data_IF_894518484696
#
_entry.id   IF_894518484696
#
_cell.length_a   1.000
_cell.length_b   1.000
_cell.length_c   1.000
_cell.angle_alpha   90.00
_cell.angle_beta   90.00
_cell.angle_gamma   90.00
#
_symmetry.space_group_name_H-M   'P 1'
#
loop_
_entity.id
_entity.type
_entity.pdbx_description
1 polymer ?
#
# COMPACT_ATOMS: atom_id res chain seq x y z
N UNK A 1 -3.42 -30.99 27.23
CA UNK A 1 -5.09 -30.84 26.04
C UNK A 1 -6.10 -30.27 27.35
N UNK A 2 -6.37 -29.33 27.68
CA UNK A 2 -7.97 -29.56 28.63
C UNK A 2 -8.45 -28.78 27.47
N UNK A 3 -9.73 -29.74 27.60
CA UNK A 3 -10.51 -29.47 26.31
C UNK A 3 -11.84 -28.77 27.36
N UNK A 4 -11.88 -27.42 27.38
CA UNK A 4 -13.27 -26.41 27.91
C UNK A 4 -14.41 -25.79 26.67
N UNK A 5 -15.67 -26.23 26.27
CA UNK A 5 -16.55 -25.46 25.64
C UNK A 5 -16.53 -25.59 24.48
N UNK A 6 -17.29 -25.07 23.27
CA UNK A 6 -17.65 -25.23 22.21
C UNK A 6 -16.50 -24.45 21.22
N UNK A 7 -16.13 -23.97 20.51
CA UNK A 7 -15.23 -23.41 19.40
C UNK A 7 -14.06 -22.06 19.87
N UNK A 8 -12.95 -22.50 21.28
CA UNK A 8 -12.48 -21.71 21.07
C UNK A 8 -11.13 -22.57 20.77
N UNK A 9 -10.37 -22.07 19.60
CA UNK A 9 -9.08 -23.02 19.42
C UNK A 9 -8.07 -21.77 19.56
N UNK A 10 -7.12 -21.92 20.76
CA UNK A 10 -6.49 -20.62 20.83
C UNK A 10 -4.51 -21.34 20.98
N UNK A 11 -3.90 -20.37 19.82
CA UNK A 11 -2.37 -20.96 19.83
C UNK A 11 -1.57 -19.54 20.26
N UNK A 12 -1.00 -20.12 21.22
CA UNK A 12 0.20 -19.22 21.66
C UNK A 12 0.99 -19.49 21.25
N UNK A 13 1.78 -17.86 20.22
CA UNK A 13 3.14 -17.68 19.71
C UNK A 13 4.12 -17.50 20.77
N UNK A 14 4.24 -16.61 21.37
CA UNK A 14 4.96 -16.21 22.91
C UNK A 14 4.03 -15.70 23.60
N UNK A 15 4.88 -15.36 25.14
CA UNK A 15 3.85 -14.59 25.97
C UNK A 15 3.08 -13.37 25.57
N UNK A 16 3.39 -12.38 24.47
CA UNK A 16 2.86 -11.06 23.79
C UNK A 16 1.92 -11.73 22.80
N UNK A 17 2.21 -12.89 21.93
CA UNK A 17 1.44 -13.22 20.67
C UNK A 17 0.43 -14.10 20.93
N UNK A 18 -0.62 -14.27 20.40
CA UNK A 18 -1.32 -15.14 20.49
C UNK A 18 -2.44 -15.07 19.77
N UNK A 19 -2.75 -16.20 18.92
CA UNK A 19 -4.00 -16.22 18.20
C UNK A 19 -4.93 -17.15 18.08
N UNK A 20 -6.41 -16.91 17.91
CA UNK A 20 -7.50 -17.35 18.40
C UNK A 20 -8.76 -17.96 17.26
N UNK A 21 -9.06 -18.69 16.84
CA UNK A 21 -9.93 -19.07 15.42
C UNK A 21 -11.30 -18.76 16.29
N UNK A 22 -12.15 -17.19 16.47
CA UNK A 22 -13.22 -16.98 16.77
C UNK A 22 -13.93 -16.64 15.50
N UNK A 23 -15.40 -17.27 15.88
CA UNK A 23 -16.18 -16.87 14.67
C UNK A 23 -15.88 -17.28 12.91
N UNK A 24 -15.24 -18.76 13.20
CA UNK A 24 -14.29 -18.84 11.38
C UNK A 24 -13.40 -17.76 11.36
N UNK A 25 -12.71 -17.35 11.51
CA UNK A 25 -11.54 -16.58 11.43
C UNK A 25 -10.86 -16.14 12.84
N UNK A 26 -8.94 -16.04 11.75
CA UNK A 26 -8.10 -16.05 12.34
C UNK A 26 -7.89 -15.01 13.19
N UNK A 27 -8.18 -14.61 14.57
CA UNK A 27 -7.64 -13.37 15.09
C UNK A 27 -6.48 -13.29 15.90
N UNK A 28 -5.53 -12.51 15.40
CA UNK A 28 -4.26 -11.91 16.26
C UNK A 28 -4.27 -11.28 17.51
N UNK A 29 -3.49 -11.36 18.36
CA UNK A 29 -4.10 -10.94 19.81
C UNK A 29 -2.62 -10.15 20.14
N UNK A 30 -2.31 -9.50 20.60
CA UNK A 30 -1.12 -8.36 21.01
C UNK A 30 -0.96 -7.87 22.30
N UNK A 31 -0.65 -8.81 23.56
CA UNK A 31 -0.72 -8.63 24.99
C UNK A 31 -2.10 -8.59 25.66
N UNK A 32 -2.79 -9.73 25.53
CA UNK A 32 -4.55 -9.80 24.86
C UNK A 32 -5.40 -8.48 24.71
N UNK A 33 -4.89 -7.90 23.66
CA UNK A 33 -5.61 -6.99 22.63
C UNK A 33 -5.54 -7.39 21.53
N UNK A 34 -7.03 -7.21 20.86
CA UNK A 34 -6.83 -7.80 19.43
C UNK A 34 -6.33 -6.73 18.92
N UNK A 35 -5.24 -7.53 17.83
CA UNK A 35 -4.90 -6.44 16.57
C UNK A 35 -5.09 -6.47 15.80
N UNK A 36 -5.46 -5.19 15.53
CA UNK A 36 -6.48 -4.54 14.72
C UNK A 36 -5.84 -3.78 13.67
N UNK A 37 -5.13 -4.73 12.92
CA UNK A 37 -4.54 -4.42 11.32
C UNK A 37 -5.59 -4.54 10.53
N UNK A 38 -5.95 -3.55 9.16
CA UNK A 38 -6.72 -3.35 8.02
C UNK A 38 -7.23 -4.68 7.37
N UNK A 39 -8.21 -5.32 8.01
CA UNK A 39 -8.48 -6.95 7.31
C UNK A 39 -7.71 -7.03 5.79
N UNK A 40 -7.26 -7.79 5.32
CA UNK A 40 -7.41 -9.07 4.43
C UNK A 40 -5.53 -9.72 4.16
N UNK A 41 -5.27 -10.75 4.55
CA UNK A 41 -4.37 -11.49 4.62
C UNK A 41 -4.46 -13.03 4.28
N UNK A 42 -5.29 -13.76 3.97
CA UNK A 42 -5.44 -15.28 3.67
C UNK A 42 -4.16 -16.01 3.17
N UNK A 43 -3.59 -16.61 3.73
CA UNK A 43 -2.14 -17.25 3.34
C UNK A 43 -2.45 -18.67 3.88
N UNK A 44 -2.29 -19.49 2.97
CA UNK A 44 -2.33 -21.55 2.92
C UNK A 44 -1.14 -21.61 2.08
N UNK A 45 -0.12 -21.97 3.14
CA UNK A 45 1.24 -22.83 2.43
C UNK A 45 1.11 -24.17 2.68
N UNK A 46 1.05 -25.24 2.06
CA UNK A 46 1.37 -26.15 2.34
C UNK A 46 2.63 -26.73 2.90
N UNK A 47 3.16 -27.36 3.67
CA UNK A 47 3.58 -28.31 4.15
C UNK A 47 4.21 -29.08 3.30
N UNK A 48 5.30 -28.94 2.76
CA UNK A 48 6.10 -30.07 2.18
C UNK A 48 6.84 -29.64 1.26
N UNK A 49 8.32 -29.22 1.47
CA UNK A 49 9.64 -29.48 0.79
C UNK A 49 10.49 -28.70 1.36
N UNK A 50 11.04 -29.34 2.70
CA UNK A 50 12.58 -28.94 2.99
C UNK A 50 13.35 -30.13 2.18
N UNK A 51 13.86 -29.66 1.18
CA UNK A 51 15.47 -30.15 1.01
C UNK A 51 15.87 -29.59 -0.67
N UNK A 52 16.29 -28.30 -0.96
CA UNK A 52 16.72 -27.05 -1.91
C UNK A 52 17.67 -26.14 -1.43
N UNK A 53 17.99 -26.05 -0.68
CA UNK A 53 18.16 -24.29 0.24
C UNK A 53 20.13 -24.31 0.11
N UNK A 54 21.29 -24.82 -0.60
CA UNK A 54 22.47 -25.05 -0.52
C UNK A 54 23.54 -24.07 -1.52
N UNK A 55 22.70 -23.78 -2.40
CA UNK A 55 23.37 -22.81 -3.56
C UNK A 55 22.68 -21.91 -3.92
N UNK A 56 22.07 -20.50 -2.64
CA UNK A 56 21.17 -19.51 -2.55
C UNK A 56 22.58 -18.60 -2.46
N UNK A 57 22.84 -17.28 -2.68
CA UNK A 57 23.48 -16.14 -2.43
C UNK A 57 22.58 -14.89 -2.05
N UNK A 58 21.15 -15.09 -2.41
CA UNK A 58 20.18 -13.63 -1.82
C UNK A 58 18.63 -14.40 -1.91
N UNK A 59 18.04 -14.12 -1.03
CA UNK A 59 16.60 -14.00 -0.61
C UNK A 59 15.77 -13.67 -2.09
N UNK A 60 16.26 -12.67 -2.96
CA UNK A 60 15.64 -12.87 -4.16
C UNK A 60 15.77 -14.09 -5.13
N UNK A 61 16.95 -14.67 -4.77
CA UNK A 61 17.26 -15.89 -6.12
C UNK A 61 16.28 -16.78 -5.29
N UNK A 62 16.23 -16.95 -3.99
CA UNK A 62 15.02 -17.84 -3.26
C UNK A 62 14.11 -18.15 -3.68
N UNK A 63 13.36 -16.63 -3.89
CA UNK A 63 12.10 -16.32 -4.26
C UNK A 63 11.59 -16.21 -5.68
N UNK A 64 12.50 -16.92 -6.46
CA UNK A 64 11.99 -16.40 -8.27
C UNK A 64 12.28 -17.92 -8.42
N UNK A 65 13.37 -19.28 -7.88
CA UNK A 65 13.04 -20.04 -7.92
C UNK A 65 12.44 -20.84 -7.27
N UNK A 66 11.82 -21.23 -6.21
CA UNK A 66 10.49 -21.19 -5.42
C UNK A 66 8.72 -20.97 -6.21
N UNK A 67 8.91 -19.89 -6.82
CA UNK A 67 7.64 -18.96 -7.47
C UNK A 67 7.58 -20.37 -8.53
N UNK A 68 8.33 -20.69 -9.56
CA UNK A 68 8.37 -21.39 -11.24
C UNK A 68 8.27 -22.99 -10.56
N UNK A 69 8.05 -23.29 -9.42
CA UNK A 69 7.72 -24.97 -9.26
C UNK A 69 6.38 -24.94 -8.68
N UNK A 70 5.52 -23.70 -9.11
CA UNK A 70 3.90 -23.58 -8.89
C UNK A 70 3.19 -23.52 -10.37
N UNK A 71 3.85 -23.21 -11.33
CA UNK A 71 3.28 -23.00 -12.35
C UNK A 71 2.98 -24.39 -13.29
N UNK A 72 3.05 -25.57 -12.30
CA UNK A 72 2.41 -26.56 -13.05
C UNK A 72 1.01 -26.80 -12.84
N UNK A 73 0.20 -26.66 -13.96
CA UNK A 73 -1.45 -26.44 -13.76
C UNK A 73 -2.11 -27.87 -13.32
N UNK A 74 -3.52 -27.65 -12.65
CA UNK A 74 -4.56 -28.35 -12.36
C UNK A 74 -5.27 -27.71 -11.20
N UNK A 75 -6.99 -28.27 -11.64
CA UNK A 75 -8.14 -28.08 -10.87
C UNK A 75 -7.81 -28.74 -9.23
N UNK A 76 -7.62 -27.56 -8.40
CA UNK A 76 -7.48 -27.68 -7.07
C UNK A 76 -8.66 -26.42 -5.96
N UNK A 77 -9.62 -26.86 -6.65
CA UNK A 77 -10.65 -26.34 -5.75
C UNK A 77 -10.26 -27.19 -4.55
N UNK A 78 -9.77 -26.82 -3.34
CA UNK A 78 -9.58 -26.96 -2.08
C UNK A 78 -9.96 -25.22 -1.16
N UNK A 79 -11.28 -24.97 -0.68
CA UNK A 79 -11.65 -24.27 0.18
C UNK A 79 -10.50 -25.57 1.43
N UNK A 80 -9.91 -24.43 1.91
CA UNK A 80 -9.10 -25.12 3.03
C UNK A 80 -10.34 -24.35 4.51
N UNK A 81 -10.35 -25.81 5.30
CA UNK A 81 -11.09 -25.19 6.24
C UNK A 81 -10.46 -23.99 7.23
N UNK A 82 -11.34 -23.46 7.82
CA UNK A 82 -11.01 -21.88 8.63
C UNK A 82 -10.23 -22.57 10.07
N UNK A 83 -10.34 -23.94 10.11
CA UNK A 83 -9.39 -24.89 11.16
C UNK A 83 -8.04 -24.77 10.46
N UNK A 84 -7.15 -25.03 9.16
CA UNK A 84 -6.68 -25.70 8.08
C UNK A 84 -5.85 -24.46 8.78
N UNK A 85 -6.32 -23.20 8.14
CA UNK A 85 -6.12 -21.87 7.33
C UNK A 85 -5.70 -20.94 9.25
N UNK A 86 -6.07 -21.43 9.77
CA UNK A 86 -5.46 -20.74 11.17
C UNK A 86 -4.15 -21.63 12.28
N UNK A 87 -4.19 -22.86 11.86
CA UNK A 87 -2.88 -23.66 12.11
C UNK A 87 -1.61 -23.07 10.65
N UNK A 88 -1.95 -22.85 9.85
CA UNK A 88 -1.02 -22.21 9.12
C UNK A 88 -0.44 -20.92 9.28
N UNK A 89 -1.73 -20.10 9.66
CA UNK A 89 -0.79 -18.77 10.23
C UNK A 89 -0.25 -18.83 11.55
N UNK A 90 -0.67 -20.40 12.33
CA UNK A 90 -0.17 -20.41 13.40
C UNK A 90 1.18 -20.49 13.01
N UNK A 91 1.03 -21.42 12.67
CA UNK A 91 3.10 -21.97 11.50
C UNK A 91 3.68 -20.55 11.08
N UNK A 92 3.58 -20.22 10.59
CA UNK A 92 3.82 -18.76 9.88
C UNK A 92 4.00 -18.14 11.12
N UNK A 93 3.77 -17.64 11.98
CA UNK A 93 4.16 -16.76 12.67
C UNK A 93 4.77 -17.11 13.98
N UNK A 94 4.57 -18.37 13.99
CA UNK A 94 5.63 -18.54 15.19
C UNK A 94 7.03 -19.35 14.48
N UNK A 95 7.29 -19.74 13.11
CA UNK A 95 8.51 -19.48 12.60
C UNK A 95 9.30 -18.16 12.87
N UNK A 96 7.85 -16.95 12.34
CA UNK A 96 8.70 -15.67 12.42
C UNK A 96 9.14 -15.31 13.89
N UNK A 97 8.57 -15.87 14.83
CA UNK A 97 9.10 -15.66 16.17
C UNK A 97 10.34 -16.54 16.32
N UNK A 98 10.58 -17.29 16.30
CA UNK A 98 11.39 -18.49 16.27
C UNK A 98 12.82 -18.05 15.71
N UNK A 99 12.82 -16.87 14.75
CA UNK A 99 13.53 -16.43 13.63
C UNK A 99 14.15 -15.51 13.69
N UNK A 100 13.66 -14.60 15.47
CA UNK A 100 13.85 -13.60 15.80
C UNK A 100 13.48 -12.32 15.35
N UNK A 101 11.57 -12.51 14.60
CA UNK A 101 11.07 -11.65 13.89
C UNK A 101 11.52 -11.14 12.69
N UNK A 102 12.57 -12.08 12.04
CA UNK A 102 13.07 -11.64 10.52
C UNK A 102 11.79 -11.10 9.94
N UNK A 103 11.63 -10.06 9.18
CA UNK A 103 10.46 -9.44 8.78
C UNK A 103 10.24 -9.64 6.93
N UNK A 104 11.52 -10.99 6.72
CA UNK A 104 11.06 -11.23 5.37
C UNK A 104 10.62 -12.70 5.40
N UNK A 105 10.06 -13.25 6.30
CA UNK A 105 9.24 -14.61 6.94
C UNK A 105 7.95 -14.54 6.81
N UNK A 106 7.69 -13.52 7.24
CA UNK A 106 6.00 -12.88 6.94
C UNK A 106 5.80 -11.83 6.51
N UNK A 107 5.07 -11.41 5.50
CA UNK A 107 4.23 -10.62 4.36
C UNK A 107 4.35 -9.14 5.42
N UNK A 108 5.31 -8.00 4.84
CA UNK A 108 5.81 -7.15 5.14
C UNK A 108 4.80 -5.99 5.74
N UNK A 109 3.26 -6.19 4.86
CA UNK A 109 1.92 -5.63 5.57
C UNK A 109 1.70 -5.70 6.99
N UNK A 110 1.76 -7.24 7.13
CA UNK A 110 1.77 -7.37 8.70
C UNK A 110 3.02 -7.67 9.77
N UNK A 111 4.15 -7.54 9.15
CA UNK A 111 5.34 -7.93 9.73
C UNK A 111 5.85 -6.77 10.57
N UNK A 112 5.50 -5.27 9.86
CA UNK A 112 6.51 -4.28 10.27
C UNK A 112 5.01 -3.40 11.47
N UNK A 113 4.01 -3.04 11.40
CA UNK A 113 3.11 -3.48 12.55
C UNK A 113 2.54 -4.32 13.99
N UNK A 114 2.89 -5.51 12.99
CA UNK A 114 2.67 -6.70 14.15
C UNK A 114 3.95 -6.59 15.51
N UNK A 115 5.00 -5.94 14.78
CA UNK A 115 6.74 -5.67 15.50
C UNK A 115 6.67 -4.45 16.51
N UNK A 116 5.76 -3.36 15.43
CA UNK A 116 5.80 -2.38 16.66
C UNK A 116 4.70 -2.90 17.27
N UNK A 117 3.82 -3.51 17.14
CA UNK A 117 3.06 -3.75 18.29
C UNK A 117 3.44 -4.42 19.91
N UNK A 118 4.36 -5.66 19.49
CA UNK A 118 5.04 -6.27 20.25
C UNK A 118 6.14 -5.50 21.01
N UNK A 119 6.96 -4.48 20.48
CA UNK A 119 7.84 -3.51 20.74
C UNK A 119 6.83 -2.51 21.78
N UNK A 120 5.93 -2.35 21.61
CA UNK A 120 4.52 -1.16 22.81
C UNK A 120 4.53 -2.33 24.01
N UNK A 121 3.90 -4.15 23.34
CA UNK A 121 3.89 -4.70 24.41
C UNK A 121 4.82 -5.06 25.37
N UNK A 122 5.66 -4.46 25.38
CA UNK A 122 7.99 -5.26 25.81
C UNK A 122 8.20 -6.44 25.76
N UNK A 123 7.75 -6.59 24.68
CA UNK A 123 8.39 -8.55 24.18
C UNK A 123 10.21 -7.32 23.98
N UNK A 124 11.02 -8.48 24.82
CA UNK A 124 12.42 -7.79 24.55
C UNK A 124 13.32 -8.55 23.48
N UNK A 125 12.54 -9.45 22.44
CA UNK A 125 12.99 -9.93 21.58
C UNK A 125 12.73 -8.40 20.21
N UNK A 126 11.55 -8.07 20.59
CA UNK A 126 11.24 -7.10 19.34
C UNK A 126 11.83 -5.51 19.53
N UNK A 127 12.56 -5.63 20.42
CA UNK A 127 13.14 -4.10 20.73
C UNK A 127 14.24 -3.91 19.79
N UNK A 128 15.30 -4.94 19.65
CA UNK A 128 16.20 -4.73 18.76
C UNK A 128 15.83 -4.68 17.23
N UNK A 129 14.75 -5.92 17.02
CA UNK A 129 14.55 -5.96 15.59
C UNK A 129 14.08 -4.88 15.12
N UNK A 130 12.75 -4.25 15.86
CA UNK A 130 11.96 -3.28 15.47
C UNK A 130 12.97 -2.03 15.02
N UNK A 131 13.76 -1.52 16.10
CA UNK A 131 14.90 -0.62 16.41
C UNK A 131 16.02 -0.20 14.94
N UNK A 132 16.31 -1.58 14.44
CA UNK A 132 17.13 -1.77 13.38
C UNK A 132 16.41 -1.78 12.01
N UNK A 133 15.21 -2.55 12.20
CA UNK A 133 14.20 -2.13 11.05
C UNK A 133 13.60 -0.54 10.86
N UNK A 134 13.55 0.48 11.75
CA UNK A 134 13.42 1.75 11.64
C UNK A 134 14.54 1.87 10.58
N UNK A 135 15.79 1.70 11.11
CA UNK A 135 17.07 2.26 10.93
C UNK A 135 17.52 2.04 9.52
N UNK A 136 17.37 0.73 9.10
CA UNK A 136 17.18 0.28 7.64
C UNK A 136 16.39 0.88 6.81
N UNK A 137 14.92 1.22 7.53
CA UNK A 137 14.24 2.17 6.55
C UNK A 137 14.52 3.97 6.31
N UNK A 138 14.89 4.30 7.71
CA UNK A 138 15.95 5.76 7.23
C UNK A 138 17.00 5.74 6.35
N UNK A 139 17.86 4.53 6.26
CA UNK A 139 18.98 4.30 5.85
C UNK A 139 19.21 3.96 4.43
N UNK A 140 17.70 3.63 3.73
CA UNK A 140 17.49 3.48 2.62
C UNK A 140 17.41 4.90 1.87
N UNK A 141 17.14 6.00 2.15
CA UNK A 141 17.38 7.21 2.15
C UNK A 141 16.10 7.58 1.39
N UNK A 142 15.28 6.71 0.80
CA UNK A 142 14.22 7.31 -0.21
C UNK A 142 13.44 8.69 0.64
N UNK A 143 12.78 9.41 0.18
CA UNK A 143 12.13 10.54 0.65
C UNK A 143 10.41 9.96 1.36
N UNK A 144 9.82 9.09 0.52
CA UNK A 144 8.51 8.88 1.24
C UNK A 144 8.72 7.84 2.39
N UNK A 145 9.86 6.57 2.37
CA UNK A 145 9.86 6.38 3.64
C UNK A 145 10.14 6.91 4.85
N UNK A 146 11.37 8.42 4.65
CA UNK A 146 11.57 8.90 5.39
C UNK A 146 10.33 9.52 5.84
N UNK A 147 9.72 10.25 5.15
CA UNK A 147 8.38 11.14 5.83
C UNK A 147 7.40 10.24 6.33
N UNK A 148 7.41 8.77 5.91
CA UNK A 148 6.11 8.10 6.33
C UNK A 148 6.83 7.67 8.45
N UNK A 149 7.89 7.24 8.32
CA UNK A 149 9.02 7.07 9.63
C UNK A 149 8.85 8.28 10.80
N UNK A 150 8.79 9.70 9.84
CA UNK A 150 8.89 10.73 10.85
C UNK A 150 7.27 10.82 11.14
N UNK A 151 6.23 11.12 10.33
CA UNK A 151 5.16 11.53 10.14
C UNK A 151 4.54 10.40 11.10
N UNK A 152 4.59 9.36 11.51
CA UNK A 152 4.11 8.15 12.32
C UNK A 152 4.74 8.21 13.93
N UNK A 153 5.58 9.28 13.95
CA UNK A 153 6.51 9.35 15.18
C UNK A 153 7.36 8.28 15.50
N UNK A 154 7.89 7.54 14.51
CA UNK A 154 8.77 6.46 15.12
C UNK A 154 10.35 6.62 15.43
N UNK A 155 10.34 7.72 15.07
CA UNK A 155 11.70 8.35 15.52
C UNK A 155 11.66 8.21 17.04
N UNK A 156 11.08 8.22 18.13
CA UNK A 156 10.98 8.72 19.31
C UNK A 156 11.22 7.31 19.70
N UNK A 157 11.23 6.23 18.89
CA UNK A 157 11.93 4.53 19.22
C UNK A 157 13.38 4.47 19.37
N UNK A 158 13.61 5.72 18.56
CA UNK A 158 15.61 5.57 18.53
C UNK A 158 16.05 6.46 19.58
N UNK A 159 17.13 5.85 20.28
CA UNK A 159 18.08 6.69 20.83
C UNK A 159 18.44 7.61 20.61
N UNK A 160 19.03 8.70 21.37
CA UNK A 160 20.04 9.77 20.31
C UNK A 160 20.70 9.42 19.86
N UNK A 161 21.84 8.34 20.49
CA UNK A 161 23.51 7.78 19.54
C UNK A 161 23.04 6.97 18.40
N UNK A 162 21.96 5.96 18.07
CA UNK A 162 20.87 5.30 17.27
C UNK A 162 20.43 6.32 15.62
N UNK A 163 19.67 7.33 16.47
CA UNK A 163 19.80 8.18 15.31
C UNK A 163 20.67 9.01 14.76
N UNK A 164 21.86 9.80 15.96
CA UNK A 164 22.71 10.56 15.39
C UNK A 164 23.95 9.62 14.24
N UNK A 165 24.17 8.41 14.39
CA UNK A 165 24.78 7.37 13.58
C UNK A 165 24.14 7.03 12.40
N UNK A 166 22.36 7.04 12.00
CA UNK A 166 21.55 6.95 11.06
C UNK A 166 21.68 8.39 10.06
N UNK A 167 21.44 9.62 10.67
CA UNK A 167 21.86 10.89 10.42
C UNK A 167 22.97 11.28 9.61
N UNK A 168 23.93 10.69 9.87
CA UNK A 168 24.92 10.45 9.31
C UNK A 168 25.22 10.08 8.02
N UNK A 169 24.10 9.28 7.23
CA UNK A 169 24.36 8.70 6.12
C UNK A 169 24.12 10.03 5.30
N UNK A 170 23.99 10.29 4.12
CA UNK A 170 24.57 10.59 3.33
C UNK A 170 22.91 11.52 2.66
N UNK A 171 22.83 12.19 2.39
CA UNK A 171 21.52 12.95 1.69
C UNK A 171 20.38 12.99 2.63
N UNK A 172 20.27 12.22 3.63
CA UNK A 172 19.13 11.76 4.70
C UNK A 172 18.82 12.75 5.02
N UNK A 173 19.62 14.11 6.17
CA UNK A 173 19.25 15.45 6.15
C UNK A 173 18.44 16.49 5.63
N UNK A 174 19.39 16.34 4.64
CA UNK A 174 18.54 17.05 3.20
C UNK A 174 17.16 16.62 2.19
N UNK A 175 17.17 15.68 2.25
CA UNK A 175 15.78 14.78 2.11
C UNK A 175 14.59 15.35 3.49
N UNK A 176 15.26 15.21 4.33
CA UNK A 176 14.40 15.35 5.33
C UNK A 176 13.74 16.77 5.14
N UNK A 177 14.60 17.72 5.33
CA UNK A 177 14.45 19.05 5.19
C UNK A 177 13.62 19.75 4.03
N UNK A 178 13.85 18.81 2.58
CA UNK A 178 13.57 18.90 1.09
C UNK A 178 11.67 18.53 1.02
N UNK A 179 11.97 17.18 1.59
CA UNK A 179 10.06 16.66 1.61
C UNK A 179 9.48 16.50 3.34
N UNK A 180 9.97 17.04 4.36
CA UNK A 180 9.08 16.54 5.45
C UNK A 180 8.42 18.27 5.53
N UNK A 181 7.57 18.14 5.75
CA UNK A 181 6.24 19.36 6.10
C UNK A 181 5.99 19.40 7.34
N UNK A 182 6.18 18.73 8.09
CA UNK A 182 5.68 18.52 9.84
C UNK A 182 6.70 18.00 10.08
N UNK A 183 7.57 19.20 11.19
CA UNK A 183 9.25 18.53 12.06
C UNK A 183 8.40 18.50 13.08
N UNK A 184 6.72 18.26 13.64
CA UNK A 184 6.61 18.37 14.90
C UNK A 184 6.97 16.78 15.79
N UNK A 185 7.10 15.72 14.61
CA UNK A 185 7.35 14.64 15.36
C UNK A 185 9.00 14.06 15.32
N UNK A 186 9.94 15.43 14.99
CA UNK A 186 11.12 15.53 14.82
C UNK A 186 11.98 15.78 16.29
N UNK A 187 12.74 15.09 17.24
CA UNK A 187 13.57 15.25 18.36
C UNK A 187 13.98 16.69 18.34
N UNK A 188 13.80 17.06 19.46
CA UNK A 188 14.06 19.00 19.40
C UNK A 188 15.33 19.06 19.76
N UNK A 189 16.51 18.24 19.33
CA UNK A 189 17.44 18.38 19.13
C UNK A 189 18.26 18.34 17.73
N UNK A 190 17.29 17.45 17.02
CA UNK A 190 17.43 17.46 15.38
C UNK A 190 17.39 18.50 14.61
N UNK A 191 15.37 18.98 15.60
CA UNK A 191 15.28 20.29 14.83
C UNK A 191 16.30 21.55 14.85
N UNK A 192 16.97 21.87 16.13
CA UNK A 192 17.69 22.35 16.06
C UNK A 192 19.18 22.38 15.44
N UNK A 193 19.57 21.51 15.02
CA UNK A 193 20.35 20.97 13.80
C UNK A 193 20.20 21.40 12.89
N UNK A 194 19.01 21.04 12.26
CA UNK A 194 18.25 21.43 10.95
C UNK A 194 18.29 22.86 10.52
N UNK A 195 17.86 23.58 11.74
CA UNK A 195 17.57 25.04 11.79
C UNK A 195 18.97 25.60 11.70
N UNK A 196 19.89 25.53 12.10
CA UNK A 196 21.24 26.03 12.51
C UNK A 196 21.52 25.52 11.07
N UNK A 197 21.59 24.72 10.42
CA UNK A 197 22.03 24.50 9.04
C UNK A 197 21.33 24.83 7.68
N UNK A 198 19.83 25.28 8.21
CA UNK A 198 18.98 26.32 7.24
C UNK A 198 18.17 27.48 7.70
N UNK A 199 18.73 28.51 7.99
CA UNK A 199 18.03 29.61 9.13
C UNK A 199 17.18 30.31 8.73
N UNK A 200 16.96 29.96 7.14
CA UNK A 200 15.77 30.61 6.64
C UNK A 200 14.48 29.04 6.85
N UNK A 201 14.71 28.09 7.44
CA UNK A 201 13.64 27.07 7.16
C UNK A 201 12.63 27.38 8.16
N UNK A 202 12.26 28.67 9.13
CA UNK A 202 11.47 28.76 9.95
C UNK A 202 10.96 29.87 8.96
N UNK A 203 10.99 30.90 8.37
CA UNK A 203 10.38 31.54 7.06
C UNK A 203 9.35 30.45 6.31
N UNK A 204 10.15 29.88 5.76
CA UNK A 204 9.92 28.36 4.49
C UNK A 204 8.78 27.54 5.28
N UNK A 205 9.09 27.22 6.72
CA UNK A 205 8.00 26.32 7.39
C UNK A 205 6.74 27.74 7.78
N UNK A 206 7.01 28.33 7.79
CA UNK A 206 5.89 29.43 8.12
C UNK A 206 5.26 29.81 7.46
N UNK A 207 5.58 29.87 5.49
CA UNK A 207 4.97 29.98 4.72
C UNK A 207 4.12 28.88 4.30
N UNK A 208 4.41 27.59 4.78
CA UNK A 208 3.66 26.34 4.77
C UNK A 208 2.97 26.03 5.86
N UNK A 209 2.87 26.67 6.99
CA UNK A 209 2.61 26.23 8.22
C UNK A 209 1.06 27.45 7.86
N UNK A 210 1.64 28.85 7.72
CA UNK A 210 0.45 29.57 7.76
C UNK A 210 -1.28 29.39 6.90
N UNK A 211 -0.67 28.09 6.08
CA UNK A 211 -1.62 27.37 5.36
C UNK A 211 -2.34 26.29 6.18
N UNK A 212 -1.76 25.99 6.99
CA UNK A 212 -2.25 24.79 8.15
C UNK A 212 -3.73 26.03 8.85
N UNK A 213 -4.98 25.38 8.28
CA UNK A 213 -5.93 25.08 8.61
C UNK A 213 -7.55 24.89 8.07
N UNK A 214 -7.80 23.84 7.54
CA UNK A 214 -8.51 23.26 7.00
C UNK A 214 -8.62 22.68 5.72
N UNK A 215 -8.37 21.30 5.51
CA UNK A 215 -9.18 21.06 3.99
C UNK A 215 -9.67 21.73 3.28
N UNK A 216 -9.74 22.04 2.43
CA UNK A 216 -10.62 22.82 1.21
C UNK A 216 -11.93 22.08 0.89
N UNK A 217 -11.11 20.59 0.68
CA UNK A 217 -12.13 19.56 0.25
C UNK A 217 -11.36 17.67 0.41
N UNK A 218 -12.40 16.94 0.63
CA UNK A 218 -11.91 15.80 0.85
C UNK A 218 -12.81 14.84 0.09
N UNK A 219 -12.10 14.68 -1.50
CA UNK A 219 -12.65 13.41 -2.30
C UNK A 219 -12.66 12.41 -2.01
N UNK A 220 -13.08 11.58 -2.31
CA UNK A 220 -13.41 9.82 -2.55
C UNK A 220 -13.19 9.72 -4.02
N UNK A 221 -12.23 8.58 -4.21
CA UNK A 221 -12.13 8.68 -5.60
C UNK A 221 -12.02 6.95 -5.76
N UNK A 222 -11.87 6.31 -6.79
CA UNK A 222 -12.17 5.17 -7.22
C UNK A 222 -11.39 5.07 -8.43
N UNK A 223 -10.32 3.58 -8.58
CA UNK A 223 -9.39 3.03 -9.22
C UNK A 223 -9.99 1.93 -9.96
N UNK A 224 -10.27 1.86 -11.10
CA UNK A 224 -10.91 0.92 -11.74
C UNK A 224 -10.37 0.28 -13.00
N UNK A 225 -10.79 -1.00 -13.63
CA UNK A 225 -10.37 -1.43 -14.67
C UNK A 225 -10.01 -2.59 -14.32
N UNK A 226 -9.30 -4.00 -15.88
CA UNK A 226 -9.28 -4.89 -15.84
C UNK A 226 -7.98 -5.62 -14.98
N UNK A 227 -8.10 -6.64 -14.91
CA UNK A 227 -7.09 -7.35 -14.07
C UNK A 227 -5.84 -7.31 -14.60
N UNK A 228 -4.70 -7.20 -13.71
CA UNK A 228 -3.62 -6.72 -14.68
C UNK A 228 -3.46 -5.41 -15.58
N UNK A 229 -3.79 -4.70 -15.17
CA UNK A 229 -3.85 -3.12 -16.32
C UNK A 229 -2.55 -2.22 -14.92
N UNK A 230 -2.23 -2.64 -14.04
CA UNK A 230 -1.40 -2.17 -12.83
C UNK A 230 -1.66 -1.45 -12.03
N UNK A 231 -3.24 -1.58 -11.85
CA UNK A 231 -3.96 -0.39 -10.67
C UNK A 231 -3.10 -0.14 -9.23
N UNK A 232 -2.93 -1.06 -8.69
CA UNK A 232 -2.25 -1.20 -7.36
C UNK A 232 -1.08 -0.60 -7.38
N UNK A 233 -0.38 -1.13 -8.97
CA UNK A 233 0.90 -0.14 -9.02
C UNK A 233 1.05 1.34 -9.29
N UNK A 234 0.05 1.94 -9.90
CA UNK A 234 -0.34 3.34 -10.49
C UNK A 234 -0.45 4.15 -8.80
N UNK A 235 -1.49 3.08 -7.92
CA UNK A 235 -1.91 4.12 -6.35
C UNK A 235 -0.76 4.27 -5.85
N UNK A 236 0.38 2.64 -5.65
CA UNK A 236 1.15 2.74 -4.81
C UNK A 236 2.46 3.75 -5.21
N UNK A 237 2.56 3.76 -6.66
CA UNK A 237 3.41 4.92 -7.14
C UNK A 237 2.74 6.50 -6.66
N UNK A 238 1.58 6.59 -6.84
CA UNK A 238 1.10 8.37 -6.75
C UNK A 238 1.53 7.95 -5.16
N UNK A 239 1.15 7.43 -4.35
CA UNK A 239 1.29 7.29 -2.44
C UNK A 239 2.85 7.20 -2.19
N UNK A 240 3.37 6.32 -2.95
CA UNK A 240 4.91 6.18 -2.52
C UNK A 240 6.25 6.95 -3.05
N UNK A 241 5.95 7.34 -4.37
CA UNK A 241 6.59 7.74 -5.84
C UNK A 241 7.64 6.39 -6.07
N UNK A 242 7.64 5.25 -5.17
CA UNK A 242 8.07 3.91 -5.89
C UNK A 242 7.46 3.38 -6.67
N UNK A 243 8.52 2.67 -7.72
CA UNK A 243 7.70 1.24 -8.29
C UNK A 243 7.67 -0.14 -7.71
N UNK A 244 6.74 -1.09 -7.20
CA UNK A 244 7.35 -2.21 -7.30
C UNK A 244 7.05 -3.03 -8.06
N UNK A 245 8.21 -3.89 -8.84
CA UNK A 245 7.49 -4.66 -9.99
C UNK A 245 6.98 -5.56 -9.86
N UNK A 246 6.45 -6.03 -8.62
CA UNK A 246 5.50 -7.29 -8.71
C UNK A 246 4.20 -7.07 -7.94
N UNK A 247 3.63 -6.71 -8.51
CA UNK A 247 2.20 -6.16 -8.23
C UNK A 247 1.34 -7.48 -8.31
N UNK A 248 1.41 -8.26 -7.26
CA UNK A 248 -0.03 -9.34 -7.16
C UNK A 248 -1.03 -9.03 -7.39
N UNK A 249 -1.64 -10.05 -7.86
CA UNK A 249 -3.44 -9.73 -8.17
C UNK A 249 -4.11 -9.47 -6.79
N UNK A 250 -4.45 -8.15 -6.67
CA UNK A 250 -5.82 -7.41 -5.98
C UNK A 250 -6.47 -8.10 -5.85
N UNK A 251 -7.02 -8.77 -4.10
CA UNK A 251 -8.22 -10.00 -4.08
C UNK A 251 -9.01 -9.09 -3.38
N UNK A 252 -10.03 -8.39 -3.95
CA UNK A 252 -11.08 -7.34 -3.22
C UNK A 252 -10.49 -6.18 -2.91
N UNK A 253 -10.45 -4.87 -2.42
CA UNK A 253 -10.34 -3.72 -2.61
C UNK A 253 -9.27 -3.01 -1.44
N UNK A 254 -8.32 -2.05 -1.88
CA UNK A 254 -7.82 -1.29 -1.45
C UNK A 254 -7.95 0.07 -0.97
N UNK A 255 -7.61 0.64 0.30
CA UNK A 255 -8.17 1.89 0.43
C UNK A 255 -6.91 2.86 1.13
N UNK A 256 -6.35 3.73 0.55
CA UNK A 256 -5.50 4.58 1.04
C UNK A 256 -6.16 6.45 1.00
N UNK A 257 -5.71 6.92 1.30
CA UNK A 257 -5.42 8.10 1.67
C UNK A 257 -4.16 9.19 1.93
N UNK A 258 -4.23 10.28 0.95
CA UNK A 258 -3.01 10.94 0.37
C UNK A 258 -3.66 12.82 0.15
N UNK A 259 -2.85 13.37 0.98
CA UNK A 259 -3.17 14.67 0.80
C UNK A 259 -2.08 15.55 0.02
N UNK A 260 -2.86 16.49 -1.18
CA UNK A 260 -2.01 17.05 -1.99
C UNK A 260 -2.78 18.76 -2.18
N UNK A 261 -1.82 19.35 -2.54
CA UNK A 261 -2.32 21.02 -3.40
C UNK A 261 -2.40 20.91 -4.73
N UNK A 262 -3.85 20.93 -5.11
CA UNK A 262 -4.02 21.59 -6.62
C UNK A 262 -4.80 23.28 -6.88
N UNK A 263 -3.93 23.81 -7.20
CA UNK A 263 -5.03 24.83 -7.80
C UNK A 263 -4.95 26.10 -6.49
N UNK A 264 -3.97 25.57 -5.69
CA UNK A 264 -3.67 26.30 -4.31
C UNK A 264 -4.95 25.80 -3.28
N UNK A 265 -5.78 24.72 -3.58
CA UNK A 265 -6.79 24.34 -2.72
C UNK A 265 -6.03 22.90 -2.03
N UNK A 266 -6.40 22.58 -0.87
CA UNK A 266 -5.43 22.05 -0.04
C UNK A 266 -6.43 20.62 0.12
N UNK A 267 -6.39 19.61 -0.96
CA UNK A 267 -7.22 18.68 -1.35
C UNK A 267 -6.86 16.93 0.03
N UNK A 268 -7.76 16.64 0.42
CA UNK A 268 -7.11 14.98 0.98
C UNK A 268 -8.18 14.25 0.04
N UNK A 269 -7.44 13.08 -0.65
CA UNK A 269 -7.80 12.21 -1.44
C UNK A 269 -8.02 10.65 -0.62
N UNK A 270 -9.34 9.83 -0.43
CA UNK A 270 -9.49 8.79 -0.27
C UNK A 270 -9.92 7.95 -1.65
N UNK A 271 -8.23 7.23 -1.52
CA UNK A 271 -8.27 6.40 -3.12
C UNK A 271 -8.76 4.62 -2.28
N UNK A 272 -9.70 3.88 -3.35
CA UNK A 272 -10.36 2.81 -3.31
C UNK A 272 -9.89 2.36 -4.45
N UNK A 273 -8.95 1.62 -4.31
CA UNK A 273 -8.24 0.47 -5.57
C UNK A 273 -8.98 -0.57 -5.51
N UNK A 274 -9.31 -1.13 -6.49
CA UNK A 274 -10.80 -1.87 -6.86
C UNK A 274 -9.99 -3.21 -7.59
N UNK A 275 -9.79 -3.93 -7.05
CA UNK A 275 -8.98 -6.15 -7.76
C UNK A 275 -10.15 -5.46 -9.28
N UNK A 276 -9.29 -5.87 -10.27
CA UNK A 276 -9.90 -5.82 -11.68
C UNK A 276 -10.36 -7.69 -12.05
N UNK A 277 -10.73 -8.19 -11.49
CA UNK A 277 -10.71 -9.58 -11.32
C UNK A 277 -12.68 -9.43 -11.78
N UNK A 278 -12.88 -10.04 -12.99
CA UNK A 278 -14.41 -10.19 -13.20
C UNK A 278 -15.52 -11.00 -12.93
N UNK A 279 -14.69 -11.72 -11.52
CA UNK A 279 -15.88 -12.80 -10.73
C UNK A 279 -16.43 -11.58 -9.35
N UNK A 280 -14.62 -10.92 -8.96
CA UNK A 280 -15.55 -9.68 -8.09
C UNK A 280 -15.84 -8.33 -8.25
N UNK A 281 -16.18 -7.75 -9.56
CA UNK A 281 -16.79 -7.00 -9.88
C UNK A 281 -17.93 -6.24 -9.37
N UNK A 282 -19.01 -7.71 -9.32
CA UNK A 282 -20.49 -7.41 -8.04
C UNK A 282 -20.18 -6.40 -7.01
N UNK A 283 -18.86 -6.71 -6.19
CA UNK A 283 -18.78 -5.83 -5.42
C UNK A 283 -18.49 -4.15 -5.53
N UNK A 284 -17.96 -3.88 -6.41
CA UNK A 284 -17.59 -2.27 -7.32
C UNK A 284 -18.88 -1.41 -7.06
N UNK A 285 -20.27 -1.29 -6.89
CA UNK A 285 -21.53 -0.70 -6.20
C UNK A 285 -21.08 -0.30 -4.91
N UNK A 286 -20.85 -1.07 -4.41
CA UNK A 286 -20.33 -1.27 -2.54
C UNK A 286 -19.45 -0.01 -2.36
N UNK A 287 -18.31 -0.23 -3.41
CA UNK A 287 -17.16 1.04 -3.24
C UNK A 287 -17.64 1.90 -4.14
N UNK A 288 -18.39 2.27 -5.19
CA UNK A 288 -18.53 3.34 -5.91
C UNK A 288 -19.64 4.40 -4.78
N UNK A 289 -20.17 4.13 -3.95
CA UNK A 289 -20.70 4.89 -2.93
C UNK A 289 -20.43 5.77 -2.69
N UNK A 290 -20.58 6.89 -2.71
CA UNK A 290 -19.95 8.85 -2.54
C UNK A 290 -18.77 8.45 -3.11
N UNK A 291 -18.13 8.59 -3.77
CA UNK A 291 -17.27 8.16 -4.51
C UNK A 291 -17.46 10.09 -5.64
N UNK A 292 -16.85 10.77 -5.64
CA UNK A 292 -16.66 12.31 -6.76
C UNK A 292 -16.12 12.00 -7.44
N UNK A 293 -15.38 11.13 -7.93
CA UNK A 293 -14.62 10.64 -9.45
C UNK A 293 -13.96 9.53 -9.22
N UNK A 294 -13.24 9.21 -10.58
CA UNK A 294 -12.63 8.26 -10.53
C UNK A 294 -11.59 8.04 -12.05
N UNK A 295 -10.49 6.72 -12.06
CA UNK A 295 -9.72 6.79 -12.68
C UNK A 295 -9.72 5.40 -13.53
N UNK A 296 -10.19 5.11 -14.82
CA UNK A 296 -10.38 4.07 -15.77
C UNK A 296 -9.17 3.66 -16.00
N UNK A 297 -7.94 2.32 -15.68
CA UNK A 297 -7.64 2.16 -15.94
C UNK A 297 -7.48 0.67 -17.08
N UNK A 298 -6.26 0.98 -18.13
CA UNK A 298 -6.48 -0.34 -19.45
C UNK A 298 -5.06 0.49 -19.52
N UNK A 299 -4.14 -1.44 -20.36
CA UNK A 299 -2.82 -1.78 -20.55
C UNK A 299 -2.78 -1.32 -22.25
N UNK A 300 -2.21 -0.20 -22.32
CA UNK A 300 -1.72 -0.12 -23.87
C UNK A 300 -1.61 -1.39 -24.61
N UNK A 301 -0.97 -2.48 -24.42
CA UNK A 301 -0.63 -3.67 -25.06
C UNK A 301 -1.46 -4.70 -24.92
N UNK A 302 -3.07 -4.81 -24.76
CA UNK A 302 -3.88 -5.57 -24.55
C UNK A 302 -5.43 -5.07 -24.61
N UNK A 303 -5.25 -4.60 -26.12
CA UNK A 303 -7.12 -3.58 -26.74
C UNK A 303 -8.09 -4.49 -25.86
N UNK A 304 -8.31 -5.77 -25.51
CA UNK A 304 -9.30 -5.97 -24.38
C UNK A 304 -9.54 -4.87 -23.38
N UNK A 305 -8.68 -4.64 -22.22
CA UNK A 305 -8.55 -3.73 -21.56
C UNK A 305 -9.76 -2.46 -21.38
N UNK A 306 -8.97 -1.76 -22.70
CA UNK A 306 -9.42 -0.99 -22.99
C UNK A 306 -11.10 -0.83 -23.55
N UNK A 307 -11.38 -2.07 -24.15
CA UNK A 307 -12.86 -2.32 -24.81
C UNK A 307 -13.80 -2.72 -23.57
N UNK A 308 -13.61 -3.27 -22.65
CA UNK A 308 -14.43 -2.99 -21.32
C UNK A 308 -14.80 -1.74 -20.95
N UNK A 309 -14.45 -0.65 -21.41
CA UNK A 309 -14.48 0.54 -20.43
C UNK A 309 -16.51 0.77 -20.15
N UNK A 310 -16.99 0.44 -21.18
CA UNK A 310 -18.54 0.74 -21.08
C UNK A 310 -18.91 0.07 -20.42
N UNK A 311 -18.92 -1.41 -20.63
CA UNK A 311 -19.21 -2.28 -18.86
C UNK A 311 -18.45 -1.86 -17.57
N UNK A 312 -17.89 -1.26 -17.62
CA UNK A 312 -17.21 -0.56 -16.12
C UNK A 312 -17.94 0.63 -15.61
N UNK A 313 -18.33 1.48 -17.26
CA UNK A 313 -19.12 2.73 -16.88
C UNK A 313 -20.45 2.36 -16.35
N UNK A 314 -21.02 1.52 -17.07
CA UNK A 314 -22.62 1.04 -16.84
C UNK A 314 -22.71 0.48 -15.32
N UNK A 315 -22.00 0.22 -14.84
CA UNK A 315 -21.63 -0.56 -13.12
C UNK A 315 -21.49 1.01 -12.49
N UNK A 316 -20.99 1.93 -12.85
CA UNK A 316 -20.62 2.96 -12.08
C UNK A 316 -22.06 4.19 -12.08
N UNK A 317 -22.81 4.12 -13.20
CA UNK A 317 -23.49 5.13 -13.53
C UNK A 317 -24.88 4.40 -13.07
N UNK A 318 -25.03 2.96 -12.38
CA UNK A 318 -26.20 2.29 -11.83
C UNK A 318 -25.95 3.04 -10.30
N UNK A 319 -24.93 3.26 -9.51
CA UNK A 319 -24.62 3.67 -8.04
C UNK A 319 -24.72 5.16 -7.88
N UNK A 320 -24.76 6.11 -9.23
CA UNK A 320 -24.10 7.72 -9.49
C UNK A 320 -25.69 8.36 -9.26
N UNK A 321 -25.70 9.28 -8.59
CA UNK A 321 -26.67 10.05 -8.89
C UNK A 321 -26.69 10.87 -9.97
N UNK A 322 -27.62 11.00 -10.76
CA UNK A 322 -27.37 11.58 -12.06
C UNK A 322 -27.22 13.25 -12.36
N UNK A 323 -27.61 13.80 -10.66
CA UNK A 323 -27.53 15.11 -10.44
C UNK A 323 -26.21 15.90 -10.07
N UNK A 324 -25.35 14.76 -9.65
CA UNK A 324 -24.33 14.91 -9.21
C UNK A 324 -22.82 14.66 -10.16
N UNK A 325 -22.24 15.67 -11.07
CA UNK A 325 -21.02 15.14 -11.56
C UNK A 325 -20.52 14.70 -11.17
N UNK A 326 -19.58 13.61 -12.15
CA UNK A 326 -18.62 12.51 -11.60
C UNK A 326 -17.94 12.20 -12.60
N UNK A 327 -16.44 13.09 -12.36
CA UNK A 327 -15.78 12.85 -13.31
C UNK A 327 -14.84 11.83 -13.49
N UNK A 328 -14.60 10.92 -14.78
CA UNK A 328 -13.86 9.83 -15.30
C UNK A 328 -12.85 10.39 -15.78
N UNK A 329 -11.43 10.25 -16.23
CA UNK A 329 -10.09 10.02 -16.69
C UNK A 329 -9.54 8.77 -16.60
N UNK A 330 -9.29 8.37 -18.39
CA UNK A 330 -8.98 7.66 -18.86
C UNK A 330 -7.46 7.15 -18.67
N UNK A 331 -6.99 6.09 -18.57
CA UNK A 331 -5.49 6.21 -18.25
C UNK A 331 -5.18 5.04 -19.07
N UNK A 332 -4.76 5.10 -20.22
CA UNK A 332 -3.42 4.41 -20.65
C UNK A 332 -2.10 3.81 -20.08
N UNK A 333 -1.97 2.77 -19.81
CA UNK A 333 -1.01 2.30 -18.45
C UNK A 333 -0.10 1.58 -19.62
N UNK A 334 1.64 2.09 -19.92
CA UNK A 334 2.63 1.68 -20.34
C UNK A 334 3.40 1.44 -18.99
N UNK A 335 4.15 -0.20 -19.34
CA UNK A 335 5.51 -0.43 -18.86
C UNK A 335 6.44 -0.41 -19.21
N UNK A 336 6.77 0.45 -20.35
CA UNK A 336 8.36 0.93 -21.01
C UNK A 336 8.01 1.76 -22.28
N UNK A 337 8.99 2.18 -22.85
CA UNK A 337 8.95 3.09 -24.48
C UNK A 337 8.33 2.08 -25.41
N UNK A 338 7.46 1.53 -25.93
CA UNK A 338 7.34 1.48 -27.08
C UNK A 338 7.17 -0.05 -27.56
N UNK A 339 7.97 -0.99 -26.94
CA UNK A 339 7.92 -2.33 -27.62
C UNK A 339 6.78 -3.51 -27.68
N UNK A 340 6.03 -3.16 -27.08
CA UNK A 340 5.00 -3.78 -26.94
C UNK A 340 2.97 -3.04 -27.32
N UNK A 341 3.56 -2.03 -27.90
CA UNK A 341 2.23 -1.00 -27.83
C UNK A 341 1.24 -1.31 -28.92
N UNK A 342 -0.05 -1.85 -28.61
CA UNK A 342 -0.99 -2.05 -29.75
C UNK A 342 -2.50 -1.41 -29.67
N UNK A 343 -2.35 -0.34 -28.88
CA UNK A 343 -3.58 1.02 -28.49
C UNK A 343 -2.58 2.17 -28.69
N UNK A 344 -2.91 2.95 -29.83
CA UNK A 344 -2.14 4.55 -30.29
C UNK A 344 -2.84 5.42 -29.01
N UNK A 345 -2.17 6.49 -28.58
CA UNK A 345 -2.77 7.21 -27.94
C UNK A 345 -4.73 8.16 -28.59
N UNK A 346 -4.02 8.18 -29.57
CA UNK A 346 -5.25 8.94 -30.31
C UNK A 346 -6.56 7.73 -30.49
N UNK A 347 -6.39 6.33 -30.27
CA UNK A 347 -7.48 5.62 -30.10
C UNK A 347 -8.13 5.38 -28.60
N UNK A 348 -7.08 5.50 -27.91
CA UNK A 348 -7.44 6.01 -26.08
C UNK A 348 -8.21 7.25 -26.04
N UNK A 349 -8.25 8.49 -26.36
CA UNK A 349 -8.71 9.69 -26.57
C UNK A 349 -9.73 9.59 -27.37
N UNK A 350 -9.91 8.57 -28.40
CA UNK A 350 -11.14 8.41 -29.29
C UNK A 350 -12.30 7.52 -28.74
N UNK A 351 -11.73 6.35 -28.22
CA UNK A 351 -12.52 5.86 -26.92
C UNK A 351 -13.00 6.25 -25.97
N UNK A 352 -12.43 7.47 -25.08
CA UNK A 352 -12.47 8.67 -24.22
C UNK A 352 -13.93 9.30 -24.20
N UNK A 353 -13.79 9.78 -25.66
CA UNK A 353 -14.62 10.74 -26.14
C UNK A 353 -16.15 9.89 -26.28
N UNK A 354 -15.69 9.07 -27.22
CA UNK A 354 -17.13 8.04 -27.20
C UNK A 354 -17.88 7.71 -26.58
N UNK A 355 -17.20 7.12 -25.23
CA UNK A 355 -18.00 7.05 -23.67
C UNK A 355 -17.76 8.30 -22.69
N UNK A 356 -17.86 9.87 -23.01
CA UNK A 356 -18.33 10.76 -22.39
C UNK A 356 -17.90 10.85 -21.12
N UNK A 357 -16.22 10.12 -21.76
CA UNK A 357 -15.33 10.94 -20.09
C UNK A 357 -14.76 12.13 -19.74
N UNK A 358 -14.59 12.72 -18.98
CA UNK A 358 -13.71 13.95 -18.56
C UNK A 358 -12.07 14.15 -19.27
N UNK A 359 -11.44 12.84 -19.52
CA UNK A 359 -9.81 13.02 -19.64
C UNK A 359 -9.66 12.10 -19.88
N UNK A 360 -8.14 12.32 -20.68
CA UNK A 360 -7.48 10.94 -21.21
C UNK A 360 -6.08 11.46 -20.68
N UNK A 361 -5.02 10.30 -20.54
CA UNK A 361 -3.81 10.52 -19.69
C UNK A 361 -3.11 9.01 -20.29
N UNK A 362 -1.59 8.98 -20.75
CA UNK A 362 -1.01 7.78 -20.30
C UNK A 362 -0.12 7.78 -19.46
N UNK A 363 0.34 6.84 -18.50
CA UNK A 363 1.16 7.08 -17.18
C UNK A 363 1.72 5.31 -17.30
N UNK A 364 3.29 5.86 -16.71
CA UNK A 364 3.65 4.76 -16.13
C UNK A 364 4.45 4.47 -15.41
N UNK A 365 3.60 3.74 -14.13
CA UNK A 365 4.07 3.81 -12.65
C UNK A 365 5.35 3.26 -12.13
N UNK A 366 6.12 2.84 -13.84
CA UNK A 366 7.60 2.32 -13.90
C UNK A 366 8.04 3.75 -13.92
N UNK A 367 8.32 4.60 -14.28
CA UNK A 367 8.91 5.97 -14.76
C UNK A 367 8.57 6.88 -13.64
N UNK A 368 7.24 6.44 -13.41
CA UNK A 368 6.48 7.92 -12.33
C UNK A 368 5.81 8.80 -13.71
N UNK A 369 6.32 8.50 -14.57
CA UNK A 369 5.39 9.60 -15.97
C UNK A 369 4.05 9.69 -15.92
N UNK A 370 3.52 10.65 -15.73
CA UNK A 370 2.14 11.23 -15.52
C UNK A 370 0.99 10.96 -14.38
N UNK A 371 1.87 10.33 -13.70
CA UNK A 371 0.98 9.45 -12.21
C UNK A 371 0.57 10.01 -11.63
N UNK A 372 1.31 11.65 -11.09
CA UNK A 372 0.59 12.56 -10.54
C UNK A 372 -0.05 13.86 -11.17
N UNK A 373 0.27 13.76 -12.41
CA UNK A 373 -0.53 14.84 -13.19
C UNK A 373 -1.82 13.90 -13.41
N UNK A 374 -2.36 12.71 -13.45
CA UNK A 374 -3.48 12.14 -13.39
C UNK A 374 -4.15 11.90 -12.53
N UNK A 375 -3.75 11.96 -10.95
CA UNK A 375 -4.73 12.38 -9.91
C UNK A 375 -5.10 13.76 -9.72
N UNK A 376 -3.65 15.08 -10.29
CA UNK A 376 -4.28 16.31 -9.99
C UNK A 376 -5.34 16.82 -11.08
N UNK A 377 -4.98 16.21 -12.15
CA UNK A 377 -6.55 16.36 -13.26
C UNK A 377 -7.82 16.03 -13.06
N UNK A 378 -7.78 14.50 -12.31
CA UNK A 378 -8.84 14.27 -11.25
C UNK A 378 -9.38 15.40 -10.10
N UNK A 379 -8.23 15.84 -9.50
CA UNK A 379 -9.23 16.61 -8.58
C UNK A 379 -9.56 17.82 -9.10
N UNK A 380 -8.92 18.48 -9.94
CA UNK A 380 -8.99 19.85 -10.65
C UNK A 380 -10.48 19.68 -10.90
N UNK A 381 -10.82 18.70 -11.78
CA UNK A 381 -12.33 18.54 -11.94
C UNK A 381 -13.49 18.31 -10.79
N UNK A 382 -12.99 17.33 -9.71
CA UNK A 382 -13.83 17.62 -8.89
C UNK A 382 -13.94 18.77 -8.08
N UNK A 383 -13.14 20.08 -8.08
CA UNK A 383 -12.77 21.25 -7.73
C UNK A 383 -13.34 22.09 -7.96
N UNK A 384 -13.77 21.70 -9.49
CA UNK A 384 -15.36 22.65 -10.57
C UNK A 384 -16.36 22.39 -10.46
N UNK A 385 -16.80 21.32 -10.10
CA UNK A 385 -18.34 20.73 -9.80
C UNK A 385 -18.79 21.30 -8.21
#
# INVERSE_FOLDING_TARGET
MKRIGKDLVEFKVNKYLVLKLENRRTNIYVNRKLFNQCKFLLLNIPVDKTHELNDIDSIDEAAEKLDSSMERGGEYQNKLTPETEFWGHCSNLQAWYENGYDTRIIHRNLAFPLLKALFEAGDPQSRKVFKEEIAVRLESGYPSVVIYIINQGYLKFLSHRELKTILDTPNLVANIIKYTEDFSNIPKWLYKKIKKQNPDLRKSIRKKVEVRGYYDATFKIVVFGDEGVEKTALTQRFLTNLFVSDSKMTIGVDFEVKSLIVDNFRVKLQIWDFGGEERFRFLLPTYVRGARGGLFLYDISRRSTLAHIGDWLSILKKEMSPEVPFPIIVVGMHPESGRDRKILAEEGIRIALSNNTDGFIECSPRTGENVEEAFEALTRLMLQI
#
